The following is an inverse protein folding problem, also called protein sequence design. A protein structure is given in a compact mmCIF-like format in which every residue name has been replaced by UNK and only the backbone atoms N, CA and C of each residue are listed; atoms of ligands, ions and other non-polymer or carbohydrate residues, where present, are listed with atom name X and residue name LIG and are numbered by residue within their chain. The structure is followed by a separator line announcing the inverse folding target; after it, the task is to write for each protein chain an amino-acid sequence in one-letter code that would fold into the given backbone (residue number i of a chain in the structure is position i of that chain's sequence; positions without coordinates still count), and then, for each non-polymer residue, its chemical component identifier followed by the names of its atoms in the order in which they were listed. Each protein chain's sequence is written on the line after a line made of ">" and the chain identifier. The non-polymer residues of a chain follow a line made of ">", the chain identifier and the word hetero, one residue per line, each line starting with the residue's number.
data_IF_414221500184
#
_entry.id   IF_414221500184
#
_cell.length_a   1.000
_cell.length_b   1.000
_cell.length_c   1.000
_cell.angle_alpha   90.00
_cell.angle_beta   90.00
_cell.angle_gamma   90.00
#
_symmetry.space_group_name_H-M   'P 1'
#
loop_
_entity.id
_entity.type
_entity.pdbx_description
1 polymer ?
#
# COMPACT_ATOMS: atom_id res chain seq x y z
N UNK A 1 39.40 -29.84 -6.49
CA UNK A 1 38.21 -29.15 -5.31
C UNK A 1 37.47 -27.96 -5.69
N UNK A 2 36.33 -27.33 -6.03
CA UNK A 2 35.84 -26.72 -6.69
C UNK A 2 35.92 -25.35 -5.55
N UNK A 3 36.84 -24.81 -6.52
CA UNK A 3 36.70 -22.92 -5.07
C UNK A 3 35.56 -22.32 -5.38
N UNK A 4 34.77 -22.48 -3.84
CA UNK A 4 33.96 -21.29 -3.48
C UNK A 4 33.83 -20.27 -3.98
N UNK A 5 32.84 -19.37 -4.90
CA UNK A 5 33.51 -17.95 -4.92
C UNK A 5 31.56 -17.23 -4.54
N UNK A 6 31.66 -16.52 -3.86
CA UNK A 6 30.87 -15.70 -3.22
C UNK A 6 30.21 -14.48 -4.13
N UNK A 7 31.26 -14.02 -4.73
CA UNK A 7 31.06 -12.68 -5.73
C UNK A 7 29.61 -12.97 -6.38
N UNK A 8 29.59 -14.42 -6.97
CA UNK A 8 28.58 -14.32 -8.03
C UNK A 8 27.09 -14.60 -7.33
N UNK A 9 26.85 -15.18 -6.21
CA UNK A 9 25.86 -15.32 -5.31
C UNK A 9 25.49 -14.06 -4.73
N UNK A 10 26.75 -12.92 -4.08
CA UNK A 10 26.68 -12.14 -3.78
C UNK A 10 25.76 -10.59 -5.35
N UNK A 11 26.11 -10.73 -5.68
CA UNK A 11 26.00 -10.40 -7.01
C UNK A 11 24.39 -10.55 -7.87
N UNK A 12 24.26 -12.27 -7.55
CA UNK A 12 22.60 -12.43 -7.68
C UNK A 12 21.51 -11.49 -6.85
N UNK A 13 21.79 -11.62 -5.76
CA UNK A 13 21.48 -10.65 -4.28
C UNK A 13 21.49 -9.59 -4.88
N UNK A 14 22.21 -9.14 -4.68
CA UNK A 14 22.10 -7.19 -5.29
C UNK A 14 21.39 -7.10 -6.77
N UNK A 15 21.62 -7.44 -7.50
CA UNK A 15 20.71 -7.48 -8.82
C UNK A 15 19.11 -7.85 -8.46
N UNK A 16 18.40 -8.45 -7.58
CA UNK A 16 17.66 -9.21 -7.15
C UNK A 16 16.62 -7.67 -6.63
N UNK A 17 17.70 -6.57 -5.92
CA UNK A 17 17.07 -5.76 -4.85
C UNK A 17 17.38 -4.41 -5.85
N UNK A 18 18.33 -4.72 -6.94
CA UNK A 18 18.37 -3.24 -7.84
C UNK A 18 17.31 -3.63 -8.47
N UNK A 19 16.40 -5.23 -9.28
CA UNK A 19 15.57 -4.72 -9.72
C UNK A 19 14.04 -4.72 -9.83
N UNK A 20 14.03 -4.81 -8.28
CA UNK A 20 12.56 -4.08 -7.68
C UNK A 20 13.04 -2.94 -7.62
N UNK A 21 13.76 -2.04 -7.08
CA UNK A 21 14.03 -0.69 -7.42
C UNK A 21 14.24 0.27 -8.75
N UNK A 22 13.89 -0.34 -9.80
CA UNK A 22 14.21 0.01 -11.23
C UNK A 22 12.98 0.96 -11.21
N UNK A 23 13.43 2.42 -11.41
CA UNK A 23 12.59 3.81 -11.57
C UNK A 23 12.70 4.27 -10.47
N UNK A 24 13.51 3.85 -9.45
CA UNK A 24 13.09 4.88 -8.00
C UNK A 24 14.44 5.79 -8.35
N UNK A 25 14.23 6.85 -8.15
CA UNK A 25 14.95 8.53 -7.90
C UNK A 25 16.85 8.42 -7.86
N UNK A 26 17.68 8.47 -8.63
CA UNK A 26 19.21 8.01 -8.49
C UNK A 26 19.30 7.68 -7.67
N UNK A 27 20.86 7.93 -6.60
CA UNK A 27 21.32 6.27 -6.01
C UNK A 27 20.24 5.45 -5.10
N UNK A 28 18.96 5.76 -5.40
CA UNK A 28 17.95 4.87 -4.59
C UNK A 28 17.65 3.85 -5.76
N UNK A 29 17.89 4.32 -7.23
CA UNK A 29 18.03 2.87 -8.34
C UNK A 29 19.25 2.43 -8.41
N UNK A 30 20.73 3.17 -8.04
CA UNK A 30 21.99 2.71 -8.50
C UNK A 30 22.56 1.44 -7.49
N UNK A 31 22.89 2.53 -6.40
CA UNK A 31 23.42 1.91 -5.42
C UNK A 31 22.43 1.21 -4.28
N UNK A 32 23.35 -0.43 -4.27
CA UNK A 32 22.55 -1.08 -3.47
C UNK A 32 22.42 -0.88 -2.41
N UNK A 33 22.95 -0.30 -1.08
CA UNK A 33 22.66 -0.23 0.30
C UNK A 33 21.45 0.89 0.27
N UNK A 34 21.24 2.16 -0.84
CA UNK A 34 20.27 2.67 -0.75
C UNK A 34 19.07 2.02 -1.72
N UNK A 35 19.47 1.25 -2.23
CA UNK A 35 18.47 0.60 -3.07
C UNK A 35 18.07 -0.07 -1.83
N UNK A 36 18.10 -1.19 -1.28
CA UNK A 36 18.11 -1.82 -0.65
C UNK A 36 16.74 -1.41 1.13
N UNK A 37 17.17 -0.20 0.80
CA UNK A 37 16.74 0.68 2.06
C UNK A 37 15.63 0.79 1.22
N UNK A 38 15.23 1.60 0.16
CA UNK A 38 14.21 1.83 -0.55
C UNK A 38 13.14 0.92 -0.58
N UNK A 39 13.44 0.01 -1.18
CA UNK A 39 12.52 -1.59 -1.24
C UNK A 39 11.64 -1.75 0.15
N UNK A 40 12.57 -1.89 1.22
CA UNK A 40 12.35 -2.41 2.37
C UNK A 40 11.18 -1.12 2.72
N UNK A 41 11.61 0.29 2.24
CA UNK A 41 10.61 0.99 2.99
C UNK A 41 9.46 1.14 2.51
N UNK A 42 9.39 0.89 0.82
CA UNK A 42 8.31 0.83 -0.36
C UNK A 42 7.73 -0.57 0.26
N UNK A 43 8.11 -1.45 1.05
CA UNK A 43 7.48 -2.99 1.06
C UNK A 43 6.60 -2.17 2.60
N UNK A 44 7.02 -1.89 3.55
CA UNK A 44 6.38 -1.15 4.81
C UNK A 44 5.30 -0.27 4.23
N UNK A 45 5.65 1.07 3.27
CA UNK A 45 4.41 1.45 3.19
C UNK A 45 3.07 0.84 2.35
N UNK A 46 3.70 -0.18 1.16
CA UNK A 46 2.57 -1.19 0.89
C UNK A 46 1.93 -1.69 1.52
N UNK A 47 2.51 -2.20 2.69
CA UNK A 47 1.61 -2.93 3.37
C UNK A 47 0.59 -2.29 4.62
N UNK A 48 1.39 -0.78 4.76
CA UNK A 48 0.02 -0.17 5.38
C UNK A 48 -0.84 0.28 4.34
N UNK A 49 -0.50 0.84 3.95
CA UNK A 49 -1.17 1.73 2.86
C UNK A 49 -2.09 0.77 2.44
N UNK A 50 -2.17 -0.29 1.65
CA UNK A 50 -3.41 -0.90 1.60
C UNK A 50 -4.07 -1.47 2.63
N UNK A 51 -4.02 -1.50 3.99
CA UNK A 51 -4.80 -0.88 5.05
C UNK A 51 -5.55 0.55 4.95
N UNK A 52 -4.74 1.38 4.64
CA UNK A 52 -5.33 2.74 4.23
C UNK A 52 -6.07 2.88 3.41
N UNK A 53 -6.10 2.30 2.32
CA UNK A 53 -6.65 2.50 0.84
C UNK A 53 -8.49 1.66 1.83
N UNK A 54 -8.21 0.68 2.49
CA UNK A 54 -9.43 0.40 2.79
C UNK A 54 -10.57 1.52 3.73
N UNK A 55 -9.36 2.43 4.31
CA UNK A 55 -10.29 3.15 5.33
C UNK A 55 -10.63 4.23 4.68
N UNK A 56 -10.17 4.69 3.28
CA UNK A 56 -10.28 6.15 2.25
C UNK A 56 -11.61 5.19 1.43
N UNK A 57 -11.48 4.46 1.45
CA UNK A 57 -12.69 4.03 0.21
C UNK A 57 -14.13 4.21 1.50
N UNK A 58 -14.22 3.19 2.52
CA UNK A 58 -14.66 3.02 3.79
C UNK A 58 -15.73 4.52 3.65
N UNK A 59 -14.45 5.49 3.89
CA UNK A 59 -14.95 7.37 4.06
C UNK A 59 -15.14 7.64 2.66
N UNK A 60 -14.79 7.16 2.17
CA UNK A 60 -15.54 7.70 0.42
C UNK A 60 -17.37 7.24 0.06
N UNK A 61 -17.50 6.06 0.54
CA UNK A 61 -18.91 5.39 0.59
C UNK A 61 -19.24 5.93 1.45
N UNK A 62 -18.77 6.37 2.80
CA UNK A 62 -19.55 7.35 3.43
C UNK A 62 -20.48 8.32 2.99
N UNK A 63 -19.61 9.13 2.18
CA UNK A 63 -19.81 10.29 1.75
C UNK A 63 -20.18 10.50 0.88
N UNK A 64 -20.55 9.22 0.28
CA UNK A 64 -21.56 9.11 -1.44
C UNK A 64 -22.60 8.73 -1.11
N UNK A 65 -22.97 7.73 0.11
CA UNK A 65 -24.03 7.42 0.44
C UNK A 65 -25.01 8.54 1.66
N UNK A 66 -23.90 9.27 2.29
CA UNK A 66 -24.63 10.66 2.63
C UNK A 66 -25.26 12.04 2.10
N UNK A 67 -24.88 11.94 0.75
CA UNK A 67 -25.08 13.13 -0.05
C UNK A 67 -26.59 12.53 -0.52
N UNK A 68 -26.60 11.15 -1.01
CA UNK A 68 -27.76 10.78 -1.75
C UNK A 68 -28.99 10.52 -0.72
N UNK A 69 -28.30 10.02 0.76
CA UNK A 69 -29.60 10.18 1.97
C UNK A 69 -30.20 11.55 2.54
N UNK A 70 -29.58 12.71 2.23
CA UNK A 70 -29.72 14.19 2.47
C UNK A 70 -30.82 13.94 1.20
N UNK A 71 -30.23 13.82 -0.23
CA UNK A 71 -31.23 14.13 -0.75
C UNK A 71 -32.58 13.93 -0.67
N UNK A 72 -33.12 12.35 0.00
CA UNK A 72 -34.64 12.21 0.45
C UNK A 72 -34.79 12.56 1.96
N UNK A 73 -33.58 13.77 2.79
CA UNK A 73 -34.28 14.49 4.05
C UNK A 73 -33.38 13.63 5.22
N UNK A 74 -32.59 12.77 4.93
CA UNK A 74 -31.68 11.54 5.87
C UNK A 74 -30.24 12.01 5.85
N UNK A 75 -29.91 12.18 7.02
CA UNK A 75 -28.49 12.39 7.60
C UNK A 75 -27.71 11.12 7.18
N UNK A 76 -26.28 10.71 7.10
CA UNK A 76 -25.93 9.09 7.10
C UNK A 76 -25.89 8.85 8.37
N UNK A 77 -26.31 9.33 9.76
CA UNK A 77 -26.24 8.65 11.25
C UNK A 77 -28.18 8.01 11.00
N UNK A 78 -28.51 8.99 11.10
CA UNK A 78 -29.79 8.23 10.71
C UNK A 78 -30.40 7.26 9.87
N UNK A 79 -29.90 7.16 8.48
CA UNK A 79 -29.97 5.90 7.49
C UNK A 79 -29.28 4.73 8.29
N UNK A 80 -28.00 5.01 9.04
CA UNK A 80 -27.44 3.72 9.29
C UNK A 80 -28.39 3.36 10.68
N UNK A 81 -29.30 4.41 11.34
CA UNK A 81 -29.84 4.12 12.48
C UNK A 81 -30.93 3.41 12.53
N UNK A 82 -31.28 3.71 11.34
CA UNK A 82 -32.55 3.21 10.65
C UNK A 82 -32.59 1.81 10.22
N UNK A 83 -31.16 1.44 9.07
CA UNK A 83 -31.15 0.14 8.89
C UNK A 83 -30.39 -0.95 9.77
N UNK A 84 -29.77 -0.65 10.58
CA UNK A 84 -29.80 -1.36 11.90
C UNK A 84 -30.74 -1.70 12.61
N UNK A 85 -31.47 -0.50 12.60
CA UNK A 85 -33.14 -0.99 13.38
C UNK A 85 -33.86 -1.90 13.33
N UNK A 86 -34.00 -1.73 11.24
CA UNK A 86 -34.11 -2.63 10.44
C UNK A 86 -33.79 -4.27 10.65
N UNK A 87 -33.05 -4.44 11.15
CA UNK A 87 -32.27 -5.69 11.16
C UNK A 87 -31.39 -5.74 9.89
N UNK A 88 -30.58 -4.96 9.09
CA UNK A 88 -29.95 -5.13 7.96
C UNK A 88 -28.64 -4.56 7.94
#
# INVERSE_FOLDING_TARGET
>A
MARVKRGVIAGARHKKILKKAKGYYNARRKVFRAAKQAVIKAGQYAYRDRKTNKRNMRGLWIVRINAEARVHGLSYSKLIAGLNKAGL
#
